data_IF_197286664053
#
_entry.id   IF_197286664053
#
_cell.length_a   1.000
_cell.length_b   1.000
_cell.length_c   1.000
_cell.angle_alpha   90.00
_cell.angle_beta   90.00
_cell.angle_gamma   90.00
#
_symmetry.space_group_name_H-M   'P 1'
#
loop_
_entity.id
_entity.type
_entity.pdbx_description
1 polymer ?
#
# COMPACT_ATOMS: atom_id res chain seq x y z
N UNK A 1 -5.58 -4.94 -35.30
CA UNK A 1 -5.03 -4.71 -34.33
C UNK A 1 -3.87 -4.45 -34.19
N UNK A 2 -3.32 -3.44 -33.73
CA UNK A 2 -1.97 -3.57 -33.73
C UNK A 2 -1.83 -3.91 -31.88
N UNK A 3 -0.51 -4.64 -31.55
CA UNK A 3 -0.25 -5.04 -30.01
C UNK A 3 -0.26 -3.69 -29.33
N UNK A 4 0.06 -2.59 -29.30
CA UNK A 4 -0.23 -1.31 -28.88
C UNK A 4 -1.17 -0.96 -28.88
N UNK A 5 -2.77 -1.51 -29.44
CA UNK A 5 -3.91 -1.45 -29.17
C UNK A 5 -4.36 -1.76 -27.58
N UNK A 6 -3.93 -3.37 -27.12
CA UNK A 6 -4.34 -3.85 -26.44
C UNK A 6 -3.66 -3.26 -25.20
N UNK A 7 -4.66 -2.43 -24.41
CA UNK A 7 -5.18 -1.50 -23.45
C UNK A 7 -5.92 -1.69 -22.96
N UNK A 8 -6.15 -1.41 -21.25
CA UNK A 8 -7.12 -1.10 -20.82
C UNK A 8 -7.10 0.71 -21.28
N UNK A 9 -9.09 0.95 -21.36
CA UNK A 9 -9.26 1.81 -21.61
C UNK A 9 -9.09 2.87 -20.60
N UNK A 10 -9.38 4.02 -20.46
CA UNK A 10 -9.36 5.16 -19.11
C UNK A 10 -10.15 4.85 -18.04
N UNK A 11 -11.39 4.43 -18.25
CA UNK A 11 -12.00 4.29 -16.98
C UNK A 11 -11.50 2.72 -15.98
N UNK A 12 -10.99 2.09 -17.10
CA UNK A 12 -10.65 0.42 -16.41
C UNK A 12 -9.23 0.70 -15.36
N UNK A 13 -8.53 1.91 -16.36
CA UNK A 13 -6.84 2.12 -15.56
C UNK A 13 -7.14 2.73 -14.35
N UNK A 14 -8.47 3.77 -14.56
CA UNK A 14 -8.73 4.84 -13.01
C UNK A 14 -8.98 3.20 -12.05
N UNK A 15 -9.69 3.15 -12.00
CA UNK A 15 -10.26 1.77 -11.49
C UNK A 15 -8.98 0.87 -10.67
N UNK A 16 -8.33 0.61 -11.32
CA UNK A 16 -6.73 -0.19 -11.66
C UNK A 16 -5.83 0.28 -10.62
N UNK A 17 -6.23 1.73 -10.62
CA UNK A 17 -5.01 3.03 -9.59
C UNK A 17 -5.67 2.68 -8.23
N UNK A 18 -7.09 3.05 -8.43
CA UNK A 18 -7.55 3.62 -7.27
C UNK A 18 -7.88 2.26 -6.61
N UNK A 19 -7.89 0.68 -7.09
CA UNK A 19 -8.01 -0.58 -6.08
C UNK A 19 -6.22 -0.82 -5.63
N UNK A 20 -5.22 -0.13 -6.00
CA UNK A 20 -3.60 -0.39 -5.97
C UNK A 20 -4.15 0.84 -4.51
N UNK A 21 -4.33 1.78 -4.51
CA UNK A 21 -4.47 2.46 -3.35
C UNK A 21 -5.20 2.00 -2.28
N UNK A 22 -6.00 1.90 -2.52
CA UNK A 22 -6.89 0.64 -1.77
C UNK A 22 -6.55 -0.17 -0.76
N UNK A 23 -5.29 -1.07 -1.94
CA UNK A 23 -4.24 -2.16 -1.24
C UNK A 23 -3.66 -1.39 0.04
N UNK A 24 -2.90 -0.51 0.24
CA UNK A 24 -1.93 0.01 0.43
C UNK A 24 -2.93 0.22 1.68
N UNK A 25 -3.96 1.04 1.25
CA UNK A 25 -4.72 1.91 2.75
C UNK A 25 -4.65 1.29 3.54
N UNK A 26 -5.88 -0.12 3.11
CA UNK A 26 -6.38 -1.12 3.95
C UNK A 26 -5.01 -1.88 4.92
N UNK A 27 -3.76 -2.14 3.94
CA UNK A 27 -2.50 -2.58 5.11
C UNK A 27 -2.04 -2.19 5.54
N UNK A 28 -2.30 -0.42 5.67
CA UNK A 28 -1.81 0.72 6.16
C UNK A 28 -2.70 0.91 7.98
N UNK A 29 -3.96 0.83 7.62
CA UNK A 29 -4.85 1.54 8.56
C UNK A 29 -4.88 -0.06 9.58
N UNK A 30 -4.80 -1.48 8.69
CA UNK A 30 -4.98 -2.27 9.57
C UNK A 30 -3.79 -2.85 10.78
N UNK A 31 -2.21 -2.15 10.65
CA UNK A 31 -1.23 -2.38 10.99
C UNK A 31 -0.87 -0.98 11.82
N UNK A 32 -2.40 0.17 11.47
CA UNK A 32 -2.28 1.48 12.54
C UNK A 32 -3.09 0.85 14.10
N UNK A 33 -3.76 0.01 13.59
CA UNK A 33 -4.96 -0.67 15.02
C UNK A 33 -3.96 -1.54 15.43
N UNK A 34 -2.93 -2.26 14.91
CA UNK A 34 -2.43 -3.81 15.48
C UNK A 34 -0.70 -3.08 16.21
N UNK A 35 0.19 -2.46 15.56
CA UNK A 35 1.31 -1.96 15.73
C UNK A 35 1.75 -0.74 16.00
N UNK A 36 0.74 -0.23 16.66
CA UNK A 36 1.10 1.45 17.24
C UNK A 36 2.15 0.83 17.88
N UNK A 37 3.04 2.16 17.85
CA UNK A 37 4.52 1.90 19.27
C UNK A 37 5.49 1.25 18.73
N UNK A 38 5.27 0.13 18.03
CA UNK A 38 6.13 -0.85 17.66
C UNK A 38 7.58 0.23 16.88
N UNK A 39 8.86 -1.05 16.69
CA UNK A 39 9.79 -0.33 15.82
C UNK A 39 8.65 -0.21 13.93
N UNK A 40 9.53 0.92 14.04
CA UNK A 40 8.58 1.29 12.10
C UNK A 40 9.64 0.66 11.54
N UNK A 41 10.85 -0.34 11.45
CA UNK A 41 10.99 -1.40 10.45
C UNK A 41 10.60 -2.22 10.34
N UNK A 42 10.07 -2.90 11.84
CA UNK A 42 8.97 -4.26 11.68
C UNK A 42 7.86 -3.85 11.79
N UNK A 43 7.21 -2.53 11.21
CA UNK A 43 5.80 -2.46 10.83
C UNK A 43 6.21 -2.15 9.25
N UNK A 44 7.42 -1.75 8.81
CA UNK A 44 7.91 -1.80 7.65
C UNK A 44 8.46 -3.09 6.55
N UNK A 45 8.63 -4.01 7.29
CA UNK A 45 8.45 -5.40 7.10
C UNK A 45 7.38 -6.04 6.67
N UNK A 46 6.55 -5.90 7.69
CA UNK A 46 5.28 -6.48 7.80
C UNK A 46 4.57 -5.74 6.39
N UNK A 47 4.37 -4.42 6.23
CA UNK A 47 3.89 -3.91 5.20
C UNK A 47 4.11 -4.36 4.10
N UNK A 48 5.74 -4.55 3.72
CA UNK A 48 6.33 -5.13 2.48
C UNK A 48 5.78 -6.53 2.50
N UNK A 49 6.14 -7.73 3.11
CA UNK A 49 5.26 -8.95 3.23
C UNK A 49 3.63 -9.17 2.76
N UNK A 50 2.72 -7.79 3.12
CA UNK A 50 1.57 -7.71 2.32
C UNK A 50 1.57 -7.56 1.44
N UNK A 51 2.36 -6.78 0.52
CA UNK A 51 1.77 -6.15 -0.37
C UNK A 51 2.98 -6.17 -1.54
N UNK A 52 4.23 -7.29 -1.27
CA UNK A 52 4.80 -8.33 -2.35
C UNK A 52 4.47 -9.03 -3.36
N UNK A 53 2.79 -9.80 -2.76
CA UNK A 53 2.21 -10.61 -3.24
C UNK A 53 0.88 -10.33 -3.94
N UNK A 54 0.46 -8.94 -3.78
CA UNK A 54 -0.56 -8.20 -4.60
C UNK A 54 -0.52 -7.45 -6.02
N UNK A 55 0.77 -7.43 -6.26
CA UNK A 55 1.53 -6.76 -7.62
C UNK A 55 2.15 -7.70 -8.08
N UNK A 56 2.13 -7.43 -9.47
CA UNK A 56 2.98 -8.44 -10.16
C UNK A 56 4.73 -8.28 -10.14
N UNK A 57 5.37 -6.87 -10.44
CA UNK A 57 6.54 -6.45 -10.08
C UNK A 57 6.67 -5.29 -8.84
N UNK A 58 6.29 -5.72 -7.75
CA UNK A 58 6.09 -4.81 -6.83
C UNK A 58 7.97 -4.40 -6.04
N UNK A 59 8.11 -3.08 -6.51
CA UNK A 59 9.30 -2.44 -5.59
C UNK A 59 8.96 -1.63 -4.40
N UNK A 60 9.21 -1.69 -3.40
CA UNK A 60 9.06 -0.81 -2.24
C UNK A 60 9.82 0.34 -2.18
N UNK A 61 8.69 1.50 -2.37
CA UNK A 61 9.30 2.89 -2.53
C UNK A 61 9.02 3.41 -1.25
N UNK A 62 9.77 4.67 -0.92
CA UNK A 62 10.18 5.81 -0.21
C UNK A 62 8.91 5.95 0.88
N UNK A 63 7.82 5.68 0.28
CA UNK A 63 6.18 5.84 0.79
C UNK A 63 5.88 4.88 1.69
N UNK A 64 6.20 3.62 1.29
CA UNK A 64 6.08 2.46 2.26
C UNK A 64 6.98 2.85 3.92
N UNK A 65 8.41 3.57 3.76
CA UNK A 65 8.90 3.98 4.96
C UNK A 65 8.57 4.83 5.57
N UNK A 66 7.51 5.72 4.66
CA UNK A 66 6.70 7.13 5.61
C UNK A 66 5.50 6.43 6.16
N UNK A 67 4.59 5.10 5.68
CA UNK A 67 4.13 4.79 6.14
C UNK A 67 4.03 4.02 7.41
N UNK A 68 5.21 3.30 7.30
CA UNK A 68 5.75 2.75 8.69
C UNK A 68 6.48 3.45 10.03
N UNK A 69 6.63 4.31 9.59
CA UNK A 69 7.05 5.12 10.80
C UNK A 69 5.72 6.33 10.91
N UNK A 70 4.63 6.76 10.57
CA UNK A 70 3.18 7.37 10.96
C UNK A 70 2.90 6.17 11.48
N UNK A 71 2.78 4.76 11.08
CA UNK A 71 2.05 3.82 12.33
C UNK A 71 2.43 3.63 13.23
N UNK A 72 3.91 3.38 13.45
CA UNK A 72 4.86 3.03 14.71
C UNK A 72 4.42 4.47 15.63
N UNK A 73 4.72 6.04 14.93
CA UNK A 73 4.65 7.08 16.14
C UNK A 73 2.91 7.35 15.97
N UNK A 74 1.88 6.20 15.79
CA UNK A 74 0.73 6.50 16.20
C UNK A 74 0.15 7.10 15.54
N UNK A 75 0.56 8.41 14.45
CA UNK A 75 0.30 9.30 13.70
C UNK A 75 -1.19 9.15 12.60
N UNK A 76 -1.47 7.36 12.45
CA UNK A 76 -2.54 7.19 11.37
C UNK A 76 -3.57 7.08 12.28
N UNK A 77 -4.85 8.11 11.57
CA UNK A 77 -6.25 8.16 12.06
C UNK A 77 -6.83 6.97 11.76
N UNK A 78 -7.05 5.94 12.60
CA UNK A 78 -8.12 5.19 12.67
C UNK A 78 -9.38 5.39 12.94
N UNK A 79 -10.51 5.65 12.03
CA UNK A 79 -11.62 6.22 12.45
C UNK A 79 -12.48 5.87 13.73
N UNK A 80 -12.64 5.73 14.81
CA UNK A 80 -13.24 5.58 15.94
C UNK A 80 -15.08 5.24 15.17
#
# INVERSE_FOLDING_TARGET
MDAQDIRWNDEARDKILEDSDRVLREAVLDLATSKKGEPWEDVFAELNARLKDRFIDFEPGPDLRKYAEAVSAGEIETGS
#
